data_IF_551927059634
#
_entry.id   IF_551927059634
#
_cell.length_a   1.000
_cell.length_b   1.000
_cell.length_c   1.000
_cell.angle_alpha   90.00
_cell.angle_beta   90.00
_cell.angle_gamma   90.00
#
_symmetry.space_group_name_H-M   'P 1'
#
loop_
_entity.id
_entity.type
_entity.pdbx_description
1 polymer ?
#
# COMPACT_ATOMS: atom_id res chain seq x y z
N UNK A 1 7.01 17.83 -27.06
CA UNK A 1 8.11 17.48 -26.27
C UNK A 1 8.37 17.12 -25.08
N UNK A 2 7.73 18.25 -24.06
CA UNK A 2 7.61 17.92 -23.12
C UNK A 2 6.49 16.78 -22.65
N UNK A 3 5.14 16.99 -23.27
CA UNK A 3 3.98 15.89 -22.87
C UNK A 3 4.98 14.57 -23.24
N UNK A 4 6.03 14.26 -23.94
CA UNK A 4 6.23 12.93 -24.61
C UNK A 4 7.51 12.40 -23.51
N UNK A 5 8.40 13.84 -22.94
CA UNK A 5 9.26 13.04 -21.77
C UNK A 5 8.43 13.42 -20.40
N UNK A 6 6.93 13.46 -20.51
CA UNK A 6 6.04 13.14 -19.01
C UNK A 6 5.59 11.54 -19.40
N UNK A 7 5.16 11.24 -20.23
CA UNK A 7 5.33 9.90 -20.77
C UNK A 7 6.14 9.09 -20.27
N UNK A 8 7.51 9.10 -20.30
CA UNK A 8 8.73 8.60 -20.38
C UNK A 8 8.94 8.01 -19.36
N UNK A 9 8.83 8.72 -18.21
CA UNK A 9 8.99 8.68 -16.82
C UNK A 9 8.44 7.65 -15.82
N UNK A 10 7.17 6.92 -16.69
CA UNK A 10 6.23 6.08 -15.84
C UNK A 10 4.75 6.76 -15.69
N UNK A 11 4.43 6.07 -14.45
CA UNK A 11 2.93 6.06 -14.20
C UNK A 11 2.72 7.27 -13.57
N UNK A 12 3.69 7.54 -12.74
CA UNK A 12 3.83 9.12 -12.14
C UNK A 12 4.81 9.88 -11.97
N UNK A 13 3.90 10.95 -12.69
CA UNK A 13 4.63 11.81 -12.75
C UNK A 13 4.71 12.95 -11.81
N UNK A 14 5.20 14.13 -11.49
CA UNK A 14 5.38 15.08 -10.53
C UNK A 14 5.72 16.67 -11.12
N UNK A 15 5.14 17.68 -10.47
CA UNK A 15 5.83 18.80 -10.81
C UNK A 15 7.54 19.25 -10.98
N UNK A 16 8.03 18.37 -9.97
CA UNK A 16 9.80 18.04 -10.00
C UNK A 16 10.04 17.87 -11.19
N UNK A 17 9.46 17.00 -11.91
CA UNK A 17 9.59 16.53 -13.17
C UNK A 17 10.04 17.46 -14.26
N UNK A 18 8.89 18.23 -14.41
CA UNK A 18 8.37 19.18 -15.50
C UNK A 18 9.77 20.32 -14.86
N UNK A 19 10.03 20.84 -13.73
CA UNK A 19 10.99 21.70 -13.47
C UNK A 19 12.63 20.99 -14.17
N UNK A 20 12.67 20.00 -13.80
CA UNK A 20 13.78 19.45 -13.87
C UNK A 20 13.96 19.30 -15.39
N UNK A 21 12.98 18.83 -16.43
CA UNK A 21 13.38 18.96 -18.04
C UNK A 21 13.34 20.49 -18.07
N UNK A 22 12.70 21.26 -17.76
CA UNK A 22 12.97 22.59 -18.33
C UNK A 22 13.94 23.40 -17.74
N UNK A 23 14.26 23.42 -16.74
CA UNK A 23 15.52 23.61 -16.72
C UNK A 23 16.79 22.57 -16.99
N UNK A 24 16.50 21.99 -17.39
CA UNK A 24 18.37 21.23 -17.82
C UNK A 24 18.53 22.16 -19.10
N UNK A 25 19.81 22.94 -19.14
CA UNK A 25 21.14 23.81 -19.90
C UNK A 25 20.66 23.63 -21.33
N UNK A 26 20.06 22.55 -21.91
CA UNK A 26 19.80 22.13 -23.62
C UNK A 26 18.38 22.91 -23.94
N UNK A 27 17.06 22.31 -22.91
CA UNK A 27 15.41 22.68 -23.22
C UNK A 27 15.86 24.31 -22.98
N UNK A 28 16.50 24.70 -21.53
CA UNK A 28 16.58 26.14 -21.05
C UNK A 28 17.47 26.86 -22.49
N UNK A 29 18.45 26.63 -23.17
CA UNK A 29 19.38 27.21 -23.75
C UNK A 29 18.47 27.43 -25.41
N UNK A 30 17.53 26.16 -25.69
CA UNK A 30 16.63 26.42 -27.39
C UNK A 30 15.13 27.11 -26.23
N UNK A 31 14.88 27.58 -25.64
CA UNK A 31 13.24 27.72 -25.39
C UNK A 31 13.75 29.03 -24.75
N UNK A 32 15.19 29.72 -24.91
CA UNK A 32 15.74 31.33 -24.35
C UNK A 32 15.03 31.95 -23.39
N UNK A 33 14.81 31.03 -22.40
CA UNK A 33 14.53 31.23 -20.66
C UNK A 33 15.67 31.53 -19.89
N UNK A 34 15.64 33.48 -19.72
CA UNK A 34 16.82 33.57 -18.90
C UNK A 34 16.81 33.25 -17.76
N UNK A 35 15.24 32.98 -17.32
CA UNK A 35 14.95 32.47 -15.96
C UNK A 35 14.56 30.74 -15.52
N UNK A 36 15.01 30.01 -14.95
CA UNK A 36 14.35 28.53 -14.44
C UNK A 36 12.67 28.73 -14.64
N UNK A 37 11.74 27.90 -14.57
CA UNK A 37 10.57 28.18 -13.81
C UNK A 37 10.70 27.05 -12.46
N UNK A 38 9.60 28.00 -11.66
CA UNK A 38 9.42 27.54 -10.49
C UNK A 38 8.18 26.35 -10.67
N UNK A 39 8.34 25.62 -9.34
CA UNK A 39 7.38 24.54 -9.07
C UNK A 39 6.10 24.90 -9.27
N UNK A 40 5.84 26.26 -9.03
CA UNK A 40 3.99 26.63 -9.40
C UNK A 40 4.16 26.96 -10.53
N UNK A 41 4.77 27.23 -11.46
CA UNK A 41 5.11 27.76 -12.62
C UNK A 41 4.19 26.03 -13.45
N UNK A 42 5.22 25.32 -12.96
CA UNK A 42 5.20 23.37 -13.72
C UNK A 42 3.67 23.10 -12.90
N UNK A 43 3.22 22.97 -12.05
CA UNK A 43 1.85 22.65 -11.73
C UNK A 43 0.71 23.36 -12.20
N UNK A 44 0.53 24.64 -12.86
CA UNK A 44 0.06 24.86 -13.77
C UNK A 44 -0.23 24.47 -15.16
N UNK A 45 1.12 24.69 -15.73
CA UNK A 45 1.51 23.68 -17.09
C UNK A 45 0.72 22.29 -16.73
N UNK A 46 0.95 21.73 -16.10
CA UNK A 46 0.32 20.07 -15.50
C UNK A 46 -0.94 20.06 -15.49
N UNK A 47 -1.86 21.72 -14.76
CA UNK A 47 -2.99 21.07 -14.96
C UNK A 47 -4.08 21.38 -16.35
N UNK A 48 -3.17 22.76 -16.97
CA UNK A 48 -3.79 23.09 -18.69
C UNK A 48 -3.43 21.48 -19.19
N UNK A 49 -2.48 20.86 -19.07
CA UNK A 49 -2.06 19.46 -19.73
C UNK A 49 -2.99 18.41 -19.18
N UNK A 50 -3.93 18.50 -18.89
CA UNK A 50 -4.86 17.87 -18.13
C UNK A 50 -4.26 16.80 -16.96
N UNK A 51 -3.48 17.40 -16.74
CA UNK A 51 -3.12 15.85 -15.39
C UNK A 51 -3.68 16.26 -14.25
N UNK A 52 -4.13 14.91 -13.63
CA UNK A 52 -5.27 15.09 -12.38
C UNK A 52 -4.30 15.41 -11.29
N UNK A 53 -4.28 15.66 -10.03
CA UNK A 53 -4.33 15.53 -8.76
C UNK A 53 -5.22 14.84 -8.35
N UNK A 54 -4.71 13.08 -8.78
CA UNK A 54 -5.69 12.32 -7.94
C UNK A 54 -4.85 11.76 -6.73
N UNK A 55 -5.45 11.71 -5.18
CA UNK A 55 -5.08 10.93 -4.53
C UNK A 55 -4.90 9.59 -4.92
N UNK A 56 -3.94 8.65 -4.81
CA UNK A 56 -3.63 7.04 -5.53
C UNK A 56 -4.69 6.76 -4.37
N UNK A 57 -5.26 6.21 -4.73
CA UNK A 57 -6.72 5.14 -4.03
C UNK A 57 -5.25 3.70 -4.00
N UNK A 58 -4.45 4.05 -2.98
CA UNK A 58 -3.37 2.90 -2.17
C UNK A 58 -4.85 2.48 -1.64
N UNK A 59 -5.48 1.05 -1.88
CA UNK A 59 -6.57 0.35 -1.26
C UNK A 59 -5.91 0.22 0.50
N UNK A 60 -6.67 0.17 1.02
CA UNK A 60 -6.48 -0.37 2.85
C UNK A 60 -5.63 -0.92 3.10
N UNK A 61 -5.81 -2.12 2.05
CA UNK A 61 -4.68 -2.98 2.15
C UNK A 61 -3.80 -2.63 0.76
N UNK A 62 -2.69 -2.07 0.84
CA UNK A 62 -1.27 -2.28 -0.30
C UNK A 62 -1.19 -3.42 0.50
N UNK A 63 -1.31 -4.45 -0.36
CA UNK A 63 -0.89 -5.88 -0.31
C UNK A 63 0.73 -6.45 0.19
N UNK A 64 0.67 -5.90 1.64
CA UNK A 64 2.27 -5.99 2.25
C UNK A 64 1.62 -7.46 2.75
N UNK A 65 1.04 -8.48 2.35
CA UNK A 65 0.95 -10.19 2.90
C UNK A 65 1.72 -10.28 1.65
N UNK A 66 1.59 -10.05 0.74
CA UNK A 66 2.79 -10.94 -0.29
C UNK A 66 4.05 -10.75 0.09
N UNK A 67 4.53 -9.46 1.04
CA UNK A 67 6.11 -9.55 0.75
C UNK A 67 7.11 -10.36 1.76
N UNK A 68 7.66 -10.92 1.26
CA UNK A 68 8.58 -12.20 1.63
C UNK A 68 8.71 -12.13 3.20
N UNK A 69 9.10 -11.43 3.53
CA UNK A 69 8.98 -11.30 5.37
C UNK A 69 7.93 -11.62 5.63
N UNK A 70 7.02 -10.79 5.72
CA UNK A 70 5.55 -10.85 6.43
C UNK A 70 4.62 -12.85 5.86
N UNK A 71 5.27 -13.37 4.87
CA UNK A 71 5.13 -14.51 4.22
C UNK A 71 5.99 -15.40 5.06
N UNK A 72 7.25 -14.85 5.11
CA UNK A 72 7.79 -16.07 6.01
C UNK A 72 7.88 -15.70 7.47
N UNK A 73 7.58 -14.81 7.80
CA UNK A 73 6.86 -14.77 9.56
C UNK A 73 5.68 -15.60 9.50
N UNK A 74 4.55 -15.49 8.19
CA UNK A 74 3.13 -16.12 8.24
C UNK A 74 3.52 -17.91 8.58
N UNK A 75 4.48 -18.12 7.54
CA UNK A 75 4.57 -19.73 7.31
C UNK A 75 5.17 -20.40 8.28
N UNK A 76 6.41 -19.85 9.14
CA UNK A 76 7.35 -20.08 9.89
C UNK A 76 6.95 -19.95 11.17
N UNK A 77 6.87 -18.66 11.43
CA UNK A 77 6.25 -18.74 12.84
C UNK A 77 4.67 -18.71 13.45
N UNK A 78 3.86 -18.02 12.36
CA UNK A 78 2.67 -17.55 12.67
C UNK A 78 1.73 -19.30 12.96
N UNK A 79 1.78 -19.81 11.45
CA UNK A 79 0.53 -20.67 11.24
C UNK A 79 1.33 -22.02 12.23
N UNK A 80 2.55 -22.43 12.66
CA UNK A 80 3.09 -23.62 13.62
C UNK A 80 2.90 -22.87 14.49
N UNK A 81 2.79 -21.69 15.55
CA UNK A 81 2.09 -21.90 16.74
C UNK A 81 0.68 -22.07 16.93
N UNK A 82 -0.32 -21.17 15.43
CA UNK A 82 -1.56 -21.72 15.70
C UNK A 82 -2.04 -22.86 15.66
N UNK A 83 -1.50 -23.67 15.07
CA UNK A 83 -1.92 -25.09 15.02
C UNK A 83 -1.65 -26.08 16.24
N UNK A 84 -0.60 -25.18 17.15
CA UNK A 84 -0.46 -25.79 17.88
C UNK A 84 -1.43 -25.43 19.45
N UNK A 85 -1.94 -23.99 18.99
CA UNK A 85 -3.02 -23.96 20.08
C UNK A 85 -4.73 -23.92 19.58
N UNK A 86 -4.75 -24.36 18.35
CA UNK A 86 -5.92 -24.67 17.74
C UNK A 86 -6.12 -25.93 18.23
N UNK A 87 -5.05 -27.03 18.56
CA UNK A 87 -5.54 -28.63 18.77
C UNK A 87 -6.02 -28.56 20.04
N UNK A 88 -5.75 -27.83 20.88
CA UNK A 88 -6.56 -27.05 21.87
C UNK A 88 -7.51 -26.53 22.24
N UNK A 89 -8.36 -26.30 20.77
CA UNK A 89 -9.70 -25.50 20.81
C UNK A 89 -10.20 -26.08 20.35
N UNK A 90 -11.76 -26.14 20.72
CA UNK A 90 -12.67 -26.76 20.44
C UNK A 90 -13.32 -26.58 19.18
N UNK A 91 -13.65 -27.86 18.07
CA UNK A 91 -14.57 -27.73 17.35
C UNK A 91 -15.67 -27.89 16.84
N UNK A 92 -15.98 -27.48 16.08
CA UNK A 92 -17.61 -27.32 15.84
C UNK A 92 -17.70 -28.24 14.40
N UNK A 93 -18.60 -28.16 13.82
CA UNK A 93 -19.40 -28.74 12.90
C UNK A 93 -19.97 -27.67 12.23
N UNK A 94 -20.79 -27.95 10.86
CA UNK A 94 -21.35 -26.93 10.31
C UNK A 94 -22.74 -26.79 11.07
N UNK A 95 -23.47 -28.27 11.97
CA UNK A 95 -24.43 -28.09 12.56
C UNK A 95 -24.83 -27.79 13.67
N UNK A 96 -23.47 -27.21 14.41
CA UNK A 96 -22.89 -26.73 15.29
C UNK A 96 -23.00 -27.86 16.76
N UNK A 97 -22.18 -29.42 16.13
CA UNK A 97 -22.08 -30.12 17.19
C UNK A 97 -20.60 -30.15 17.73
N UNK A 98 -20.56 -30.52 18.92
CA UNK A 98 -19.32 -30.33 18.69
C UNK A 98 -18.38 -31.52 18.69
N UNK A 99 -17.23 -31.86 17.71
CA UNK A 99 -16.47 -32.69 17.19
C UNK A 99 -15.16 -32.73 18.43
N UNK A 100 -15.59 -34.23 19.25
CA UNK A 100 -15.06 -34.05 20.59
C UNK A 100 -13.50 -35.77 20.22
N UNK A 101 -13.50 -35.89 18.48
CA UNK A 101 -12.67 -36.92 18.34
C UNK A 101 -11.43 -35.52 18.55
N UNK A 102 -11.47 -34.52 18.12
CA UNK A 102 -10.06 -33.95 17.08
C UNK A 102 -9.63 -32.48 18.66
N UNK A 103 -10.21 -32.76 19.24
CA UNK A 103 -9.71 -31.92 20.59
C UNK A 103 -8.63 -32.25 21.79
N UNK A 104 -7.75 -32.55 21.49
CA UNK A 104 -6.58 -32.73 22.56
C UNK A 104 -6.88 -31.54 24.16
N UNK A 105 -7.21 -32.23 25.22
CA UNK A 105 -7.56 -31.43 26.50
C UNK A 105 -6.23 -31.43 26.64
N UNK A 106 -5.47 -30.05 27.49
CA UNK A 106 -4.57 -29.74 27.60
C UNK A 106 -4.14 -30.39 28.89
N UNK A 107 -2.75 -30.63 29.02
CA UNK A 107 -2.22 -30.82 30.89
C UNK A 107 -2.95 -30.68 31.78
N UNK A 108 -3.67 -29.28 31.77
CA UNK A 108 -4.36 -28.97 32.79
C UNK A 108 -5.92 -29.34 32.94
N UNK A 109 -6.18 -30.35 31.59
CA UNK A 109 -7.53 -30.25 31.94
C UNK A 109 -8.56 -29.31 31.30
N UNK A 110 -7.89 -28.66 30.64
CA UNK A 110 -8.73 -27.30 30.43
C UNK A 110 -8.80 -26.93 28.42
N UNK A 111 -9.56 -26.50 27.90
CA UNK A 111 -9.62 -26.26 26.50
C UNK A 111 -9.18 -24.43 26.36
N UNK A 112 -8.56 -24.35 25.47
CA UNK A 112 -7.90 -23.15 25.08
C UNK A 112 -9.13 -22.31 23.89
N UNK A 113 -9.40 -21.01 24.79
CA UNK A 113 -10.26 -20.30 23.46
C UNK A 113 -9.84 -19.21 23.35
N UNK A 114 -9.49 -19.32 21.96
CA UNK A 114 -8.58 -17.70 21.39
C UNK A 114 -9.87 -17.39 20.99
N UNK A 115 -9.62 -15.64 21.76
CA UNK A 115 -10.15 -14.72 21.49
C UNK A 115 -9.35 -13.88 20.34
N UNK A 116 -10.80 -14.21 19.27
CA UNK A 116 -9.98 -13.01 17.87
C UNK A 116 -10.34 -11.64 18.22
N UNK A 117 -9.81 -10.66 18.18
CA UNK A 117 -9.63 -9.16 18.22
C UNK A 117 -10.20 -8.93 16.81
N UNK A 118 -11.29 -8.25 16.47
CA UNK A 118 -10.96 -7.53 15.04
C UNK A 118 -10.76 -6.34 15.29
N UNK A 119 -9.55 -6.10 14.86
CA UNK A 119 -9.14 -4.58 14.90
C UNK A 119 -9.92 -3.61 13.55
N UNK A 120 -10.55 -3.39 14.67
CA UNK A 120 -11.55 -2.22 13.93
C UNK A 120 -11.35 -0.82 14.39
N UNK A 121 -10.76 0.06 13.86
CA UNK A 121 -10.60 1.14 13.73
C UNK A 121 -9.30 1.55 14.49
N UNK A 122 -7.96 1.93 12.90
CA UNK A 122 -6.83 2.49 13.73
C UNK A 122 -6.82 3.46 12.60
N UNK A 123 -7.17 4.62 11.55
CA UNK A 123 -6.98 5.20 10.93
C UNK A 123 -7.68 6.82 10.57
N UNK A 124 -7.50 7.43 11.77
CA UNK A 124 -7.58 8.87 11.75
C UNK A 124 -6.63 9.50 10.82
N UNK A 125 -5.20 9.00 10.11
CA UNK A 125 -4.26 9.97 9.90
C UNK A 125 -3.13 9.89 9.05
N UNK A 126 -3.18 8.50 8.44
CA UNK A 126 -2.32 7.95 7.60
C UNK A 126 -2.61 8.41 5.97
N UNK A 127 -3.21 9.37 5.35
CA UNK A 127 -3.62 10.01 4.23
C UNK A 127 -2.61 11.51 3.83
N UNK A 128 -1.35 11.05 3.99
CA UNK A 128 -1.12 12.72 3.27
C UNK A 128 -0.44 12.43 2.18
N UNK A 129 -0.42 11.49 1.13
CA UNK A 129 0.45 12.02 -0.19
C UNK A 129 -0.29 11.89 -1.32
N UNK A 130 -0.57 12.88 -1.81
CA UNK A 130 -0.93 13.66 -2.97
C UNK A 130 -0.05 13.45 -3.85
N UNK A 131 -0.37 13.21 -5.21
CA UNK A 131 -0.08 12.50 -5.89
C UNK A 131 -0.41 12.93 -7.58
N UNK A 132 0.43 12.85 -8.56
CA UNK A 132 -0.31 13.65 -9.90
C UNK A 132 -0.23 12.22 -10.80
N UNK A 133 -1.41 12.19 -11.63
CA UNK A 133 -1.61 11.01 -12.66
C UNK A 133 -1.78 11.42 -13.95
N UNK A 134 -0.94 11.43 -14.96
CA UNK A 134 -1.54 11.00 -16.25
C UNK A 134 -2.45 10.95 -16.76
N UNK A 135 -3.14 11.68 -17.78
CA UNK A 135 -4.30 11.13 -18.39
C UNK A 135 -4.39 9.78 -18.95
#
# INVERSE_FOLDING_TARGET
>A
ELHLHLQGIGKYVASRHVVQFVNSPEVRTRLRLKKGITDRTARRWMNRMRFRWKKEPKGMYSDGHEREDVVDYRQNIFLPQWEKLARHTRHYDKEGKEERDVFIVGPDGKATVIWRHDESTFYANNRRNLRLLSP
#
